data_IF_848968788268
#
_entry.id   IF_848968788268
#
_cell.length_a   1.000
_cell.length_b   1.000
_cell.length_c   1.000
_cell.angle_alpha   90.00
_cell.angle_beta   90.00
_cell.angle_gamma   90.00
#
_symmetry.space_group_name_H-M   'P 1'
#
loop_
_entity.id
_entity.type
_entity.pdbx_description
1 polymer ?
#
# COMPACT_ATOMS: atom_id res chain seq x y z
N UNK A 1 6.76 -12.14 -4.13
CA UNK A 1 5.20 -12.43 -3.81
C UNK A 1 4.33 -11.91 -3.32
N UNK A 2 4.65 -11.06 -2.00
CA UNK A 2 3.61 -10.59 -1.27
C UNK A 2 2.98 -9.57 -2.12
N UNK A 3 3.35 -8.62 -2.25
CA UNK A 3 2.17 -7.92 -3.17
C UNK A 3 1.35 -8.55 -4.43
N UNK A 4 2.03 -9.19 -5.01
CA UNK A 4 0.70 -10.65 -5.67
C UNK A 4 -0.19 -11.05 -5.14
N UNK A 5 0.06 -11.62 -3.68
CA UNK A 5 -0.96 -12.52 -2.50
C UNK A 5 -1.72 -11.53 -2.20
N UNK A 6 -1.25 -10.26 -1.79
CA UNK A 6 -2.38 -9.74 -1.37
C UNK A 6 -3.02 -8.64 -2.70
N UNK A 7 -2.73 -8.45 -3.89
CA UNK A 7 -3.38 -8.48 -4.89
C UNK A 7 -4.70 -9.52 -5.15
N UNK A 8 -4.41 -10.56 -5.28
CA UNK A 8 -5.32 -12.07 -5.36
C UNK A 8 -5.89 -11.78 -4.04
N UNK A 9 -5.69 -11.75 -2.75
CA UNK A 9 -6.88 -11.70 -1.46
C UNK A 9 -7.50 -10.20 -2.24
N UNK A 10 -7.56 -9.49 -2.44
CA UNK A 10 -8.24 -8.26 -2.91
C UNK A 10 -9.17 -8.27 -3.70
N UNK A 11 -8.74 -9.00 -4.98
CA UNK A 11 -9.57 -9.18 -6.54
C UNK A 11 -10.43 -10.40 -5.64
N UNK A 12 -9.84 -11.56 -5.35
CA UNK A 12 -11.16 -12.15 -4.65
C UNK A 12 -12.48 -11.60 -3.77
N UNK A 13 -11.72 -10.03 -2.92
CA UNK A 13 -13.04 -10.00 -1.81
C UNK A 13 -13.99 -8.83 -2.57
N UNK A 14 -13.39 -8.14 -3.47
CA UNK A 14 -14.05 -7.75 -4.58
C UNK A 14 -15.22 -8.19 -5.56
N UNK A 15 -14.86 -9.71 -5.95
CA UNK A 15 -15.55 -10.35 -6.91
C UNK A 15 -16.72 -11.63 -5.78
N UNK A 16 -16.66 -10.97 -4.40
CA UNK A 16 -17.60 -11.46 -3.46
C UNK A 16 -18.43 -10.13 -3.12
N UNK A 17 -17.97 -8.92 -3.48
CA UNK A 17 -18.79 -7.88 -3.63
C UNK A 17 -20.28 -7.48 -3.83
N UNK A 18 -21.13 -7.49 -3.37
CA UNK A 18 -22.91 -6.73 -3.48
C UNK A 18 -22.67 -6.28 -5.34
N UNK A 19 -21.72 -5.55 -5.42
CA UNK A 19 -21.87 -4.38 -6.87
C UNK A 19 -21.10 -5.62 -7.86
N UNK A 20 -20.08 -6.13 -7.45
CA UNK A 20 -19.13 -7.54 -8.43
C UNK A 20 -20.05 -7.97 -10.12
N UNK A 21 -21.33 -7.66 -9.84
CA UNK A 21 -21.70 -7.72 -11.10
C UNK A 21 -22.02 -9.42 -11.36
N UNK A 22 -21.55 -9.84 -12.34
CA UNK A 22 -21.54 -11.58 -12.49
C UNK A 22 -20.22 -12.25 -11.90
N UNK A 23 -20.41 -13.01 -10.75
CA UNK A 23 -19.22 -13.79 -10.09
C UNK A 23 -18.29 -14.28 -11.19
N UNK A 24 -18.85 -15.02 -11.98
CA UNK A 24 -18.20 -15.47 -13.12
C UNK A 24 -17.05 -14.72 -14.02
N UNK A 25 -17.75 -13.66 -14.28
CA UNK A 25 -17.33 -12.40 -15.36
C UNK A 25 -15.98 -11.65 -14.40
N UNK A 26 -16.31 -11.56 -13.06
CA UNK A 26 -15.10 -10.83 -12.22
C UNK A 26 -13.96 -11.44 -12.54
N UNK A 27 -14.49 -12.81 -11.70
CA UNK A 27 -12.99 -13.77 -11.67
C UNK A 27 -12.24 -14.05 -12.54
N UNK A 28 -13.12 -14.10 -14.28
CA UNK A 28 -12.10 -13.91 -15.13
C UNK A 28 -10.98 -12.93 -15.26
N UNK A 29 -11.74 -11.56 -15.44
CA UNK A 29 -11.31 -10.00 -15.13
C UNK A 29 -9.98 -10.22 -13.80
N UNK A 30 -10.46 -10.60 -13.04
CA UNK A 30 -9.32 -10.81 -12.10
C UNK A 30 -8.03 -11.43 -12.09
N UNK A 31 -8.87 -12.77 -13.23
CA UNK A 31 -7.27 -13.35 -13.53
C UNK A 31 -6.80 -12.97 -13.81
N UNK A 32 -7.53 -12.47 -15.34
CA UNK A 32 -6.20 -11.79 -15.90
C UNK A 32 -5.58 -10.32 -15.65
N UNK A 33 -5.62 -9.76 -14.77
CA UNK A 33 -5.08 -8.47 -13.88
C UNK A 33 -4.10 -9.76 -13.00
N UNK A 34 -4.40 -10.49 -12.43
CA UNK A 34 -3.31 -11.10 -11.64
C UNK A 34 -2.41 -11.86 -12.43
N UNK A 35 -2.92 -12.03 -13.78
CA UNK A 35 -1.72 -12.72 -15.09
C UNK A 35 -0.89 -11.45 -15.60
N UNK A 36 -1.59 -10.53 -15.53
CA UNK A 36 -0.53 -9.12 -16.42
C UNK A 36 0.56 -8.63 -14.55
N UNK A 37 0.00 -8.54 -13.86
CA UNK A 37 0.48 -8.36 -12.73
C UNK A 37 1.30 -9.18 -12.23
N UNK A 38 1.96 -10.54 -11.99
CA UNK A 38 2.34 -11.71 -12.37
C UNK A 38 3.78 -11.54 -13.39
N UNK A 39 3.48 -11.34 -14.21
CA UNK A 39 4.59 -11.03 -15.34
C UNK A 39 5.21 -9.72 -15.77
N UNK A 40 4.44 -8.52 -15.40
CA UNK A 40 5.05 -7.25 -15.53
C UNK A 40 5.31 -6.39 -13.97
N UNK A 41 4.60 -7.06 -13.13
CA UNK A 41 4.47 -6.10 -11.88
C UNK A 41 5.68 -5.72 -11.01
N UNK A 42 6.48 -6.91 -11.10
CA UNK A 42 8.02 -6.67 -9.98
C UNK A 42 8.75 -6.02 -11.37
N UNK A 43 8.83 -5.70 -12.49
CA UNK A 43 9.66 -4.87 -13.43
C UNK A 43 9.48 -3.72 -13.32
N UNK A 44 7.83 -3.16 -13.26
CA UNK A 44 7.25 -2.03 -13.01
C UNK A 44 7.81 -1.61 -11.59
N UNK A 45 7.73 -2.34 -10.73
CA UNK A 45 7.82 -1.78 -8.89
C UNK A 45 9.17 -1.34 -8.83
N UNK A 46 10.04 -1.93 -9.58
CA UNK A 46 11.19 -2.39 -9.48
C UNK A 46 12.01 -0.55 -10.07
N UNK A 47 11.64 -0.61 -11.45
CA UNK A 47 12.11 0.96 -12.42
C UNK A 47 10.88 2.38 -12.05
N UNK A 48 10.34 2.12 -11.38
CA UNK A 48 9.41 3.17 -10.41
C UNK A 48 10.18 3.43 -9.25
N UNK A 49 10.41 2.58 -8.48
CA UNK A 49 11.11 3.16 -7.49
C UNK A 49 12.43 3.55 -7.31
N UNK A 50 13.23 3.15 -8.93
CA UNK A 50 14.34 3.79 -9.53
C UNK A 50 13.91 5.17 -9.57
N UNK A 51 12.70 5.35 -10.29
CA UNK A 51 12.38 6.95 -10.58
C UNK A 51 12.55 7.53 -9.60
N UNK A 52 11.68 7.22 -8.64
CA UNK A 52 10.93 8.18 -7.67
C UNK A 52 11.80 8.42 -5.87
N UNK A 53 13.00 7.26 -5.99
CA UNK A 53 13.02 7.25 -4.60
C UNK A 53 14.46 7.45 -4.74
N UNK A 54 14.99 8.43 -3.54
CA UNK A 54 16.16 8.77 -3.40
C UNK A 54 17.15 7.32 -2.74
N UNK A 55 18.23 7.44 -3.40
CA UNK A 55 19.16 7.02 -2.75
C UNK A 55 19.63 7.37 -1.79
N UNK A 56 19.59 6.79 -0.71
CA UNK A 56 20.05 6.89 0.85
C UNK A 56 20.98 6.68 1.62
N UNK A 57 22.33 7.46 1.79
CA UNK A 57 23.41 5.85 2.61
C UNK A 57 23.31 5.16 3.93
N UNK A 58 23.67 4.55 4.07
CA UNK A 58 23.38 3.35 4.89
C UNK A 58 22.94 3.86 6.40
N UNK A 59 23.78 4.68 6.58
CA UNK A 59 23.38 5.66 8.37
C UNK A 59 22.29 6.81 8.55
N UNK A 60 22.20 7.11 7.26
CA UNK A 60 20.76 8.02 7.02
C UNK A 60 19.22 6.99 7.28
N UNK A 61 19.27 6.20 6.50
CA UNK A 61 18.60 5.18 6.37
C UNK A 61 17.52 5.44 7.25
N UNK A 62 17.45 5.00 8.77
CA UNK A 62 16.40 5.70 9.79
C UNK A 62 16.46 6.26 10.26
N UNK A 63 16.91 7.88 9.80
CA UNK A 63 16.51 9.49 9.56
C UNK A 63 15.76 9.91 8.66
N UNK A 64 15.72 8.95 7.22
CA UNK A 64 14.49 9.40 6.20
C UNK A 64 13.40 8.27 6.03
N UNK A 65 13.10 7.27 6.64
CA UNK A 65 12.35 6.11 7.35
C UNK A 65 11.63 6.95 8.14
N UNK A 66 11.76 7.91 9.04
CA UNK A 66 11.27 8.96 10.45
C UNK A 66 10.46 10.29 9.60
N UNK A 67 11.57 11.15 8.82
CA UNK A 67 10.99 11.68 7.89
C UNK A 67 9.85 11.24 7.39
N UNK A 68 10.01 10.69 6.50
CA UNK A 68 8.76 9.78 5.60
C UNK A 68 7.80 9.73 6.35
N UNK A 69 7.87 8.75 7.76
CA UNK A 69 6.35 8.56 8.09
C UNK A 69 6.03 9.54 8.64
N UNK A 70 6.96 11.10 9.39
CA UNK A 70 6.70 12.07 10.25
C UNK A 70 5.61 12.81 8.88
N UNK A 71 5.92 12.91 7.75
CA UNK A 71 5.73 13.87 6.96
C UNK A 71 4.01 13.10 6.28
N UNK A 72 3.96 11.55 6.32
CA UNK A 72 2.49 10.65 5.85
C UNK A 72 2.10 11.18 7.19
N UNK A 73 2.25 10.92 7.81
CA UNK A 73 1.09 10.91 9.31
C UNK A 73 0.80 12.18 9.32
N UNK A 74 1.24 13.50 9.14
CA UNK A 74 1.17 14.15 9.85
C UNK A 74 0.16 15.14 8.01
N UNK A 75 0.40 14.84 7.61
CA UNK A 75 -0.81 14.86 6.08
C UNK A 75 -2.04 13.88 5.89
N UNK A 76 -2.12 12.73 6.52
CA UNK A 76 -3.21 11.90 6.74
C UNK A 76 -3.61 11.42 7.92
N UNK A 77 -3.17 11.30 9.17
CA UNK A 77 -3.41 11.17 10.17
C UNK A 77 -2.66 11.72 11.68
N UNK A 78 -2.88 13.59 11.63
CA UNK A 78 -2.13 14.09 12.28
C UNK A 78 -2.09 13.67 14.00
N UNK A 79 -2.90 13.18 14.46
CA UNK A 79 -3.37 12.63 15.97
C UNK A 79 -1.99 11.45 16.10
N UNK A 80 -1.27 10.76 14.93
CA UNK A 80 -0.48 10.03 15.07
C UNK A 80 1.07 9.91 15.06
N UNK A 81 1.06 11.55 14.19
CA UNK A 81 2.39 12.20 14.10
C UNK A 81 3.42 12.26 15.45
N UNK A 82 3.05 11.87 16.17
CA UNK A 82 3.83 12.05 17.69
C UNK A 82 4.65 11.53 17.50
N UNK A 83 6.31 12.20 17.85
CA UNK A 83 7.41 11.33 18.04
C UNK A 83 7.81 10.45 18.98
N UNK A 84 7.09 9.29 19.69
CA UNK A 84 6.40 8.74 20.87
C UNK A 84 6.19 7.66 19.60
N UNK A 85 4.87 7.97 18.40
CA UNK A 85 4.46 7.46 18.31
C UNK A 85 5.13 6.52 16.82
N UNK A 86 5.80 7.45 16.23
CA UNK A 86 6.66 7.47 15.35
C UNK A 86 7.82 5.81 15.42
N UNK A 87 8.45 6.55 16.76
CA UNK A 87 9.66 5.85 17.45
C UNK A 87 8.99 4.10 17.75
N UNK A 88 7.77 4.39 17.95
CA UNK A 88 7.44 2.94 18.55
C UNK A 88 7.12 2.01 17.11
N UNK A 89 6.43 2.67 16.14
CA UNK A 89 5.99 1.85 14.79
C UNK A 89 7.74 1.67 14.40
N UNK A 90 8.31 2.21 14.08
CA UNK A 90 9.73 2.08 13.68
C UNK A 90 10.28 1.15 14.06
N UNK A 91 10.28 1.31 15.48
CA UNK A 91 10.95 -0.04 16.25
C UNK A 91 10.42 -1.13 16.21
N UNK A 92 8.96 -1.17 16.01
CA UNK A 92 8.30 -2.51 15.09
C UNK A 92 8.70 -3.33 14.01
N UNK A 93 8.51 -2.26 13.06
CA UNK A 93 8.29 -2.50 11.65
C UNK A 93 9.95 -2.42 11.65
N UNK A 94 11.41 -2.50 12.02
CA UNK A 94 12.52 -2.37 11.71
C UNK A 94 12.79 -3.16 10.86
N UNK A 95 13.89 -3.35 9.61
CA UNK A 95 13.98 -4.10 8.27
C UNK A 95 12.53 -4.27 8.11
N UNK A 96 11.32 -3.83 8.06
CA UNK A 96 10.22 -4.22 7.40
C UNK A 96 9.31 -3.13 7.09
N UNK A 97 9.86 -1.87 7.13
CA UNK A 97 9.28 -0.55 6.83
C UNK A 97 8.38 -0.40 5.55
N UNK A 98 8.86 -1.64 4.90
CA UNK A 98 8.08 -1.58 3.06
C UNK A 98 6.37 -1.69 3.28
N UNK A 99 6.67 -2.64 4.77
CA UNK A 99 5.58 -3.53 5.11
C UNK A 99 4.50 -2.26 6.30
N UNK A 100 5.12 -1.56 7.06
CA UNK A 100 4.60 -0.33 7.30
C UNK A 100 3.79 0.30 6.42
N UNK A 101 4.71 1.01 5.53
CA UNK A 101 3.73 1.85 4.19
C UNK A 101 2.88 1.13 3.79
N UNK A 102 2.94 0.18 3.60
CA UNK A 102 2.09 -0.76 2.58
C UNK A 102 0.63 -0.96 3.18
N UNK A 103 0.65 -0.72 4.74
CA UNK A 103 -0.49 -0.47 5.37
C UNK A 103 -0.77 0.59 5.82
N UNK A 104 -0.08 1.41 5.82
CA UNK A 104 -0.39 3.07 5.85
C UNK A 104 -1.18 3.40 4.08
N UNK A 105 -0.86 2.87 3.22
CA UNK A 105 -1.46 2.37 2.18
C UNK A 105 -2.94 2.21 1.73
N UNK A 106 -3.17 0.93 2.69
CA UNK A 106 -4.59 0.49 2.48
C UNK A 106 -5.27 1.21 3.65
N UNK A 107 -4.88 1.94 4.73
CA UNK A 107 -5.77 2.41 5.57
C UNK A 107 -5.97 3.76 5.56
N UNK A 108 -4.91 4.50 4.60
CA UNK A 108 -5.11 5.87 4.25
C UNK A 108 -5.41 6.22 2.72
N UNK A 109 -5.50 5.31 1.34
CA UNK A 109 -5.52 5.31 0.57
C UNK A 109 -6.32 5.97 -0.35
N UNK A 110 -7.76 6.01 0.55
CA UNK A 110 -8.89 6.87 0.08
C UNK A 110 -8.60 8.20 0.03
N UNK A 111 -7.53 8.77 1.00
CA UNK A 111 -7.67 10.19 1.35
C UNK A 111 -6.38 10.59 0.56
N UNK A 112 -5.47 10.27 -0.50
CA UNK A 112 -4.40 10.49 -1.40
C UNK A 112 -5.00 9.80 -3.03
N UNK A 113 -5.48 8.89 -3.51
CA UNK A 113 -6.51 8.21 -4.15
C UNK A 113 -7.47 9.21 -4.64
N UNK A 114 -7.24 10.30 -5.55
CA UNK A 114 -8.51 11.13 -6.57
C UNK A 114 -9.76 10.05 -7.11
N UNK A 115 -11.06 9.86 -6.46
CA UNK A 115 -11.87 8.88 -7.46
C UNK A 115 -12.50 9.74 -7.66
N UNK A 116 -12.10 10.04 -9.29
CA UNK A 116 -12.93 10.99 -10.07
C UNK A 116 -14.44 10.19 -10.56
N UNK A 117 -15.42 10.57 -10.60
CA UNK A 117 -16.97 9.54 -10.88
C UNK A 117 -16.89 8.33 -10.15
N UNK A 118 -16.03 7.33 -9.79
CA UNK A 118 -16.39 6.07 -9.20
C UNK A 118 -16.27 6.30 -7.45
N UNK A 119 -17.16 5.28 -6.62
CA UNK A 119 -16.95 5.48 -5.19
C UNK A 119 -15.65 4.77 -4.79
N UNK A 120 -15.70 5.41 -3.86
CA UNK A 120 -13.87 5.26 -3.21
C UNK A 120 -14.26 3.98 -2.40
N UNK A 121 -14.31 2.32 -2.94
CA UNK A 121 -13.63 0.91 -2.24
C UNK A 121 -12.36 0.56 -2.13
N UNK A 122 -11.67 1.31 -0.80
CA UNK A 122 -10.59 0.42 -0.40
C UNK A 122 -10.78 -0.34 0.69
N UNK A 123 -10.84 -1.58 0.85
CA UNK A 123 -10.84 -2.50 1.87
C UNK A 123 -9.47 -2.76 2.68
N UNK A 124 -9.84 -2.16 4.19
CA UNK A 124 -8.53 -2.14 4.83
C UNK A 124 -8.64 -2.14 6.14
N UNK A 125 -9.02 -3.21 6.80
CA UNK A 125 -8.75 -2.91 8.68
C UNK A 125 -7.83 -3.70 8.96
N UNK A 126 -6.86 -2.56 9.09
CA UNK A 126 -5.11 -3.14 9.70
C UNK A 126 -5.14 -2.20 10.88
N UNK A 127 -4.24 -2.62 12.07
CA UNK A 127 -3.93 -2.11 13.09
C UNK A 127 -2.59 -1.47 12.75
N UNK A 128 -1.93 -0.80 13.35
CA UNK A 128 -0.64 -0.16 13.24
C UNK A 128 0.45 -0.84 14.15
#
# INVERSE_FOLDING_TARGET
>A
DYCEKEFRKCMKQICKAPLAGSKKECKAQAKAFQELTKNLGAGFHRSSQKASCDCVEGDDVPARHREYLKAFLQKYNESQATDELLDEALTKWKGQEAHLYFQLVKRHGKSFVRFDDIEAEFHGDGEL
#
